data_IF_674856198166
#
_entry.id   IF_674856198166
#
_cell.length_a   1.000
_cell.length_b   1.000
_cell.length_c   1.000
_cell.angle_alpha   90.00
_cell.angle_beta   90.00
_cell.angle_gamma   90.00
#
_symmetry.space_group_name_H-M   'P 1'
#
loop_
_entity.id
_entity.type
_entity.pdbx_description
1 polymer ?
#
# COMPACT_ATOMS: atom_id res chain seq x y z
N UNK A 1 -6.89 13.29 -7.46
CA UNK A 1 -7.26 12.23 -6.85
C UNK A 1 -7.06 12.15 -5.28
N UNK A 2 -8.08 12.24 -4.67
CA UNK A 2 -7.88 11.66 -3.51
C UNK A 2 -8.64 11.20 -2.28
N UNK A 3 -8.00 10.14 -2.03
CA UNK A 3 -8.54 8.62 -1.42
C UNK A 3 -7.97 8.33 0.45
N UNK A 4 -8.47 8.11 0.99
CA UNK A 4 -8.40 8.27 2.82
C UNK A 4 -9.84 7.59 3.29
N UNK A 5 -9.13 6.85 4.64
CA UNK A 5 -10.25 5.82 5.09
C UNK A 5 -9.64 6.25 6.74
N UNK A 6 -10.00 6.56 7.86
CA UNK A 6 -10.49 6.09 9.23
C UNK A 6 -11.18 5.21 10.01
N UNK A 7 -10.28 5.02 10.88
CA UNK A 7 -11.27 4.19 12.31
C UNK A 7 -11.11 4.69 13.08
N UNK A 8 -12.46 5.11 14.02
CA UNK A 8 -11.96 6.20 14.87
C UNK A 8 -13.61 5.57 15.73
N UNK A 9 -13.76 6.17 16.96
CA UNK A 9 -14.38 6.28 17.61
C UNK A 9 -15.76 6.96 17.53
N UNK A 10 -17.08 6.46 17.81
CA UNK A 10 -18.03 7.43 17.10
C UNK A 10 -18.41 9.08 18.02
N UNK A 11 -17.26 9.24 19.07
CA UNK A 11 -17.22 10.67 19.05
C UNK A 11 -16.36 11.57 18.27
N UNK A 12 -15.71 10.98 17.35
CA UNK A 12 -14.69 11.67 16.51
C UNK A 12 -15.09 11.57 14.78
N UNK A 13 -16.17 10.86 14.88
CA UNK A 13 -16.87 10.63 13.58
C UNK A 13 -16.99 12.09 12.79
N UNK A 14 -18.00 13.36 13.12
CA UNK A 14 -17.85 14.03 12.84
C UNK A 14 -16.31 15.21 12.45
N UNK A 15 -15.48 15.18 13.67
CA UNK A 15 -14.32 15.82 12.75
C UNK A 15 -13.56 15.16 12.21
N UNK A 16 -13.78 13.64 11.97
CA UNK A 16 -13.05 13.30 11.04
C UNK A 16 -13.40 13.46 9.76
N UNK A 17 -14.58 13.52 9.36
CA UNK A 17 -15.41 13.02 8.34
C UNK A 17 -15.02 14.68 7.87
N UNK A 18 -14.83 16.12 8.57
CA UNK A 18 -14.50 17.32 8.53
C UNK A 18 -12.78 17.49 7.52
N UNK A 19 -12.52 16.51 8.14
CA UNK A 19 -10.92 16.34 8.01
C UNK A 19 -10.60 15.68 6.76
N UNK A 20 -11.23 14.80 6.08
CA UNK A 20 -11.62 14.10 5.14
C UNK A 20 -11.93 14.65 3.97
N UNK A 21 -13.08 15.67 4.01
CA UNK A 21 -13.79 16.44 2.90
C UNK A 21 -12.43 17.55 2.79
N UNK A 22 -11.72 18.35 3.70
CA UNK A 22 -10.84 19.07 3.74
C UNK A 22 -9.58 18.93 3.06
N UNK A 23 -9.25 17.57 3.06
CA UNK A 23 -7.79 17.45 2.31
C UNK A 23 -8.74 16.72 1.07
N UNK A 24 -10.03 16.44 0.71
CA UNK A 24 -10.29 16.50 -0.63
C UNK A 24 -10.31 17.47 -1.48
N UNK A 25 -11.09 18.58 -0.65
CA UNK A 25 -11.02 20.15 -1.34
C UNK A 25 -9.59 20.98 -1.70
N UNK A 26 -8.62 20.31 -1.28
CA UNK A 26 -7.24 20.74 -1.45
C UNK A 26 -6.55 20.04 -2.41
N UNK A 27 -7.35 18.76 -2.61
CA UNK A 27 -6.41 18.19 -3.65
C UNK A 27 -6.36 18.19 -5.16
N UNK A 28 -6.86 19.55 -5.90
CA UNK A 28 -6.69 20.57 -6.44
C UNK A 28 -8.29 20.35 -7.12
N UNK A 29 -8.66 19.96 -8.32
CA UNK A 29 -10.38 20.68 -9.06
C UNK A 29 -10.48 18.87 -8.60
N UNK A 30 -11.95 19.22 -7.28
CA UNK A 30 -12.63 18.11 -7.02
C UNK A 30 -14.37 18.34 -7.71
N UNK A 31 -14.60 17.38 -8.55
CA UNK A 31 -15.99 17.45 -9.35
C UNK A 31 -16.71 16.86 -7.88
N UNK A 32 -16.63 15.84 -7.36
CA UNK A 32 -17.52 15.10 -6.57
C UNK A 32 -17.10 14.37 -5.25
N UNK A 33 -17.18 14.21 -4.38
CA UNK A 33 -16.93 13.77 -2.88
C UNK A 33 -17.83 12.77 -2.33
N UNK A 34 -17.25 11.39 -2.26
CA UNK A 34 -18.69 10.93 -1.13
C UNK A 34 -17.56 10.20 -0.07
N UNK A 35 -18.53 10.31 1.26
CA UNK A 35 -18.01 10.57 2.37
C UNK A 35 -18.95 9.22 2.95
N UNK A 36 -18.20 8.06 3.40
CA UNK A 36 -19.01 7.06 3.73
C UNK A 36 -18.69 6.89 5.29
N UNK A 37 -19.75 5.93 6.14
CA UNK A 37 -19.79 6.01 7.57
C UNK A 37 -20.17 4.73 8.26
N UNK A 38 -19.29 3.56 8.35
CA UNK A 38 -20.10 2.47 8.26
C UNK A 38 -19.90 2.26 9.81
N UNK A 39 -20.93 1.83 10.78
CA UNK A 39 -20.42 0.88 11.87
C UNK A 39 -20.16 -0.70 11.96
N UNK A 40 -18.81 -0.22 13.15
CA UNK A 40 -17.79 -1.82 12.95
C UNK A 40 -17.97 -2.13 14.63
N UNK A 41 -18.82 -3.71 14.75
CA UNK A 41 -18.74 -4.11 15.74
C UNK A 41 -17.36 -4.09 16.79
N UNK A 42 -17.69 -3.82 17.76
CA UNK A 42 -15.90 -4.02 18.79
C UNK A 42 -15.52 -5.36 18.61
N UNK A 43 -16.52 -6.25 19.02
CA UNK A 43 -16.17 -7.46 18.51
C UNK A 43 -15.35 -8.19 17.37
N UNK A 44 -15.56 -7.24 16.15
CA UNK A 44 -15.04 -7.43 14.64
C UNK A 44 -13.64 -6.99 14.63
N UNK A 45 -13.09 -6.18 15.58
CA UNK A 45 -11.96 -5.04 15.79
C UNK A 45 -10.78 -6.66 16.36
N UNK A 46 -9.72 -6.55 15.44
CA UNK A 46 -8.28 -7.15 15.61
C UNK A 46 -6.99 -6.33 15.85
N UNK A 47 -6.40 -6.26 16.73
CA UNK A 47 -5.22 -5.58 16.98
C UNK A 47 -4.25 -6.38 16.32
N UNK A 48 -2.77 -5.81 15.60
CA UNK A 48 -2.00 -6.71 15.32
C UNK A 48 -0.75 -5.61 15.08
N UNK A 49 0.50 -5.79 15.44
CA UNK A 49 1.20 -4.62 15.70
C UNK A 49 1.97 -4.39 14.02
N UNK A 50 2.29 -3.27 13.76
CA UNK A 50 2.98 -2.63 12.97
C UNK A 50 4.20 -3.27 12.34
N UNK A 51 4.53 -3.73 10.95
CA UNK A 51 5.68 -4.34 10.44
C UNK A 51 6.86 -3.71 10.80
N UNK A 52 8.06 -4.55 11.55
CA UNK A 52 9.30 -3.88 11.50
C UNK A 52 9.55 -3.24 10.12
N UNK A 53 10.24 -1.84 10.27
CA UNK A 53 10.33 -1.33 9.09
C UNK A 53 12.36 -1.55 8.79
N UNK A 54 12.61 -1.72 8.03
CA UNK A 54 13.82 -1.78 7.30
C UNK A 54 14.41 -0.52 6.20
N UNK A 55 14.98 -0.23 5.70
CA UNK A 55 15.05 1.00 4.52
C UNK A 55 16.80 0.09 3.63
N UNK A 56 16.16 -0.29 2.59
CA UNK A 56 17.36 -0.18 1.79
C UNK A 56 17.80 1.11 1.01
N UNK A 57 18.54 1.15 1.42
CA UNK A 57 19.47 2.45 0.18
C UNK A 57 19.98 1.74 -1.09
N UNK A 58 19.15 1.93 -2.17
CA UNK A 58 19.79 1.89 -3.58
C UNK A 58 19.74 2.78 -4.37
N UNK A 59 20.89 2.98 -5.24
CA UNK A 59 21.62 3.84 -6.40
C UNK A 59 20.24 4.85 -7.01
N UNK A 60 19.82 3.32 -7.88
CA UNK A 60 18.53 3.67 -9.01
C UNK A 60 17.64 2.07 -9.09
N UNK A 61 16.56 3.02 -9.83
CA UNK A 61 15.42 2.17 -10.05
C UNK A 61 15.73 0.75 -10.32
N UNK A 62 17.00 -0.03 -11.46
CA UNK A 62 17.19 -1.03 -11.69
C UNK A 62 17.79 -1.68 -10.63
N UNK A 63 18.47 -1.16 -9.48
CA UNK A 63 19.56 -1.85 -8.38
C UNK A 63 17.86 -2.06 -7.33
N UNK A 64 17.09 -1.12 -6.83
CA UNK A 64 15.66 -1.49 -6.09
C UNK A 64 14.97 -2.43 -6.64
N UNK A 65 14.52 -2.68 -8.25
CA UNK A 65 14.00 -3.72 -8.52
C UNK A 65 14.85 -5.21 -8.60
N UNK A 66 15.57 -4.95 -8.81
CA UNK A 66 16.52 -6.40 -8.19
C UNK A 66 16.92 -6.99 -6.95
N UNK A 67 16.93 -6.18 -6.04
CA UNK A 67 16.84 -6.37 -4.73
C UNK A 67 15.34 -6.54 -3.91
N UNK A 68 14.07 -6.13 -4.90
CA UNK A 68 13.31 -6.57 -4.05
C UNK A 68 12.52 -7.41 -4.85
N UNK A 69 13.27 -8.14 -6.39
CA UNK A 69 12.91 -9.22 -7.02
C UNK A 69 13.62 -9.97 -5.92
N UNK A 70 14.95 -10.13 -5.80
CA UNK A 70 15.40 -10.80 -4.53
C UNK A 70 14.19 -11.66 -3.44
N UNK A 71 13.87 -10.03 -2.45
CA UNK A 71 13.34 -10.38 -1.69
C UNK A 71 12.28 -11.47 -1.82
N UNK A 72 11.47 -10.94 -2.80
CA UNK A 72 10.05 -11.87 -3.14
C UNK A 72 10.81 -13.47 -3.40
N UNK A 73 11.73 -13.68 -4.18
CA UNK A 73 12.24 -14.81 -4.19
C UNK A 73 12.76 -15.94 -3.06
N UNK A 74 13.54 -15.09 -1.83
CA UNK A 74 13.46 -15.28 -0.72
C UNK A 74 12.35 -15.56 0.24
N UNK A 75 11.49 -14.98 -0.52
CA UNK A 75 9.89 -15.07 0.12
C UNK A 75 9.42 -16.37 -0.01
N UNK A 76 9.69 -17.25 -1.05
CA UNK A 76 9.35 -18.68 -1.80
C UNK A 76 8.31 -18.19 -2.99
N UNK A 77 8.18 -16.56 -3.49
CA UNK A 77 7.74 -16.31 -4.64
C UNK A 77 8.96 -16.91 -5.50
N UNK A 78 8.32 -17.14 -7.11
CA UNK A 78 8.50 -18.07 -8.01
C UNK A 78 9.24 -17.04 -8.86
N UNK A 79 10.16 -17.59 -10.09
CA UNK A 79 10.57 -16.68 -10.64
C UNK A 79 9.76 -15.76 -11.43
N UNK A 80 9.55 -16.73 -12.10
CA UNK A 80 8.33 -16.11 -13.40
C UNK A 80 7.28 -14.97 -12.38
N UNK A 81 6.78 -15.22 -11.29
CA UNK A 81 5.90 -14.52 -10.94
C UNK A 81 6.39 -13.19 -10.21
N UNK A 82 7.37 -13.32 -9.98
CA UNK A 82 8.45 -12.03 -9.64
C UNK A 82 8.58 -11.03 -10.54
N UNK A 83 9.21 -11.31 -11.81
CA UNK A 83 9.59 -10.93 -12.94
C UNK A 83 7.76 -10.46 -13.88
N UNK A 84 6.75 -11.10 -13.51
CA UNK A 84 5.70 -10.58 -13.96
C UNK A 84 5.21 -9.34 -13.51
N UNK A 85 5.36 -9.64 -12.05
CA UNK A 85 4.89 -8.67 -10.83
C UNK A 85 5.32 -6.99 -11.02
N UNK A 86 6.59 -7.24 -11.22
CA UNK A 86 7.63 -6.06 -11.75
C UNK A 86 7.17 -5.27 -12.87
N UNK A 87 6.71 -6.17 -13.97
CA UNK A 87 6.65 -5.42 -15.29
C UNK A 87 5.21 -4.83 -14.93
N UNK A 88 4.37 -5.86 -14.14
CA UNK A 88 3.14 -4.97 -14.42
C UNK A 88 2.91 -4.02 -13.86
N UNK A 89 3.46 -2.90 -12.72
CA UNK A 89 3.21 -2.37 -12.14
C UNK A 89 4.45 -1.44 -12.64
N UNK A 90 4.98 -1.79 -13.54
CA UNK A 90 6.27 -0.33 -14.13
C UNK A 90 4.88 -0.12 -15.48
N UNK A 91 4.53 -1.06 -16.02
CA UNK A 91 3.53 -0.74 -17.37
C UNK A 91 2.28 -0.51 -16.97
N UNK A 92 1.67 -0.15 -15.67
CA UNK A 92 0.19 -0.30 -15.63
C UNK A 92 -0.65 -1.17 -15.22
N UNK A 93 -0.93 -1.90 -14.26
CA UNK A 93 -1.30 -2.91 -14.04
C UNK A 93 -2.70 -2.97 -14.22
N UNK A 94 -3.64 -1.83 -14.80
CA UNK A 94 -4.74 -2.25 -15.18
C UNK A 94 -4.98 -2.69 -16.99
N UNK A 95 -5.62 -3.47 -17.41
CA UNK A 95 -6.07 -3.99 -19.03
C UNK A 95 -6.10 -2.88 -19.86
N UNK A 96 -6.38 -1.69 -19.58
CA UNK A 96 -6.59 -0.72 -20.21
C UNK A 96 -5.45 0.37 -20.27
N UNK A 97 -4.34 -0.05 -19.68
CA UNK A 97 -3.32 0.77 -19.14
C UNK A 97 -3.50 1.65 -17.82
N UNK A 98 -2.44 2.03 -17.70
CA UNK A 98 -2.48 2.94 -15.94
C UNK A 98 -2.55 2.08 -14.52
N UNK A 99 -2.32 3.12 -13.95
CA UNK A 99 -2.95 2.45 -12.30
C UNK A 99 -4.47 1.92 -12.54
N UNK A 100 -3.97 0.96 -10.98
CA UNK A 100 -5.64 -0.01 -10.52
C UNK A 100 -6.13 0.78 -9.40
N UNK A 101 -7.08 0.96 -8.87
CA UNK A 101 -7.54 1.88 -7.79
C UNK A 101 -7.26 0.58 -6.52
N UNK A 102 -6.81 -0.57 -6.87
CA UNK A 102 -6.36 -1.48 -5.51
C UNK A 102 -5.40 -2.40 -5.84
N UNK A 103 -4.72 -3.39 -5.53
CA UNK A 103 -4.09 -4.38 -5.66
C UNK A 103 -4.38 -5.55 -6.13
N UNK A 104 -3.45 -6.23 -8.03
CA UNK A 104 -3.38 -7.33 -8.02
C UNK A 104 -3.20 -8.40 -7.15
N UNK A 105 -3.88 -9.42 -7.07
CA UNK A 105 -3.86 -10.51 -6.14
C UNK A 105 -3.15 -11.53 -7.00
N UNK A 106 -1.89 -11.75 -6.98
CA UNK A 106 -1.20 -12.72 -8.03
C UNK A 106 -0.54 -13.89 -7.38
N UNK A 107 -0.87 -15.21 -8.03
CA UNK A 107 -0.79 -16.72 -7.56
C UNK A 107 0.63 -16.42 -7.20
N UNK A 108 1.81 -16.84 -6.39
CA UNK A 108 3.01 -16.61 -6.32
C UNK A 108 3.46 -17.77 -6.88
N UNK A 109 3.60 -18.91 -7.63
CA UNK A 109 3.92 -20.10 -8.14
C UNK A 109 3.70 -20.00 -9.84
N UNK A 110 2.30 -19.26 -10.54
CA UNK A 110 1.80 -19.23 -12.03
C UNK A 110 2.46 -18.19 -12.20
N UNK A 111 2.33 -17.09 -11.29
CA UNK A 111 1.96 -15.55 -11.52
C UNK A 111 0.40 -15.15 -12.46
N UNK A 112 -0.58 -16.22 -11.90
CA UNK A 112 -2.35 -15.72 -12.69
C UNK A 112 -2.49 -14.58 -11.62
N UNK A 113 -3.45 -14.16 -12.17
CA UNK A 113 -3.95 -12.77 -11.36
C UNK A 113 -5.56 -13.51 -11.12
N UNK A 114 -5.81 -13.45 -9.78
CA UNK A 114 -6.49 -14.03 -9.29
C UNK A 114 -7.41 -13.07 -8.59
N UNK A 115 -7.79 -11.79 -8.65
CA UNK A 115 -8.29 -10.58 -8.15
C UNK A 115 -9.74 -10.89 -9.08
N UNK A 116 -11.25 -10.47 -8.80
CA UNK A 116 -12.44 -10.99 -9.28
C UNK A 116 -12.68 -9.84 -10.65
N UNK A 117 -11.81 -8.66 -10.67
CA UNK A 117 -12.09 -7.52 -11.27
C UNK A 117 -10.62 -6.92 -11.90
N UNK A 118 -9.71 -7.47 -13.16
CA UNK A 118 -8.71 -6.51 -13.11
C UNK A 118 -8.46 -5.20 -13.51
N UNK A 119 -9.89 -4.66 -13.52
CA UNK A 119 -9.22 -3.11 -13.79
C UNK A 119 -9.48 -2.16 -12.45
N UNK A 120 -9.91 -2.98 -11.34
CA UNK A 120 -10.61 -2.25 -10.37
C UNK A 120 -9.26 -2.98 -9.19
N UNK A 121 -8.90 -4.11 -9.11
CA UNK A 121 -8.32 -4.82 -7.87
C UNK A 121 -8.74 -4.74 -7.02
N UNK A 122 -8.30 -5.53 -5.78
CA UNK A 122 -9.00 -6.03 -4.06
C UNK A 122 -7.97 -4.23 -3.38
N UNK A 123 -8.83 -3.96 -2.97
CA UNK A 123 -9.07 -3.08 -1.90
C UNK A 123 -8.59 -2.96 -0.38
N UNK A 124 -7.68 -3.07 0.03
CA UNK A 124 -7.62 -2.96 1.43
C UNK A 124 -8.41 -2.09 1.94
N UNK A 125 -9.27 -1.86 3.00
CA UNK A 125 -10.13 -1.04 3.69
C UNK A 125 -10.11 -1.46 5.50
N UNK A 126 -10.63 -1.12 5.77
CA UNK A 126 -11.45 -1.08 7.26
C UNK A 126 -10.00 -1.24 8.01
N UNK A 127 -8.88 -0.19 8.34
CA UNK A 127 -7.92 -0.46 8.85
C UNK A 127 -7.24 0.96 9.64
N UNK A 128 -6.70 0.92 10.42
CA UNK A 128 -6.33 2.30 10.71
C UNK A 128 -4.35 1.99 11.83
N UNK A 129 -4.22 2.79 12.13
CA UNK A 129 -3.35 2.63 13.49
C UNK A 129 -3.65 3.35 14.89
N UNK A 130 -3.49 3.47 15.89
CA UNK A 130 -3.46 3.80 17.00
C UNK A 130 -2.98 5.15 16.90
N UNK A 131 -3.76 6.27 17.30
CA UNK A 131 -3.16 7.59 17.43
C UNK A 131 -1.55 7.85 17.70
N UNK A 132 -1.04 7.77 18.78
CA UNK A 132 0.14 7.69 19.89
C UNK A 132 0.89 6.78 18.63
N UNK A 133 0.39 5.69 18.56
CA UNK A 133 1.85 4.87 17.46
C UNK A 133 1.87 5.26 16.02
N UNK A 134 0.52 5.99 15.66
CA UNK A 134 0.82 6.93 14.00
C UNK A 134 1.49 8.25 14.88
N UNK A 135 1.70 8.65 15.61
CA UNK A 135 2.58 10.02 15.96
C UNK A 135 3.78 9.50 16.24
N UNK A 136 4.45 8.53 16.81
CA UNK A 136 5.64 7.77 16.56
C UNK A 136 6.18 7.32 15.26
N UNK A 137 5.56 6.71 14.72
CA UNK A 137 5.53 6.12 13.40
C UNK A 137 6.28 7.70 12.34
N UNK A 138 5.27 8.85 12.65
CA UNK A 138 5.86 9.68 12.11
C UNK A 138 6.86 10.42 12.07
N UNK A 139 7.23 10.43 13.41
CA UNK A 139 8.37 10.98 14.34
C UNK A 139 9.60 10.24 13.46
N UNK A 140 9.63 8.85 13.25
CA UNK A 140 10.60 8.20 12.62
C UNK A 140 10.32 8.18 11.44
N UNK A 141 9.66 8.63 10.33
CA UNK A 141 9.18 8.73 9.11
C UNK A 141 8.72 9.92 8.58
N UNK A 142 8.93 10.46 7.89
CA UNK A 142 8.82 12.16 7.30
C UNK A 142 7.13 12.64 6.32
N UNK A 143 7.06 11.30 5.99
CA UNK A 143 5.71 11.03 5.65
C UNK A 143 4.85 10.69 5.63
N UNK A 144 3.38 11.30 5.31
CA UNK A 144 1.91 10.99 5.50
C UNK A 144 1.75 9.37 4.74
N UNK A 145 2.22 9.35 3.23
CA UNK A 145 2.46 8.56 2.53
C UNK A 145 3.42 6.99 2.96
N UNK A 146 3.81 7.05 3.73
CA UNK A 146 4.77 5.81 4.17
C UNK A 146 3.99 5.36 5.46
N UNK A 147 3.32 6.24 6.05
CA UNK A 147 2.56 5.69 7.55
C UNK A 147 1.05 5.19 6.80
N UNK A 148 0.71 5.90 5.99
CA UNK A 148 -0.65 4.88 5.39
C UNK A 148 -0.23 3.82 4.88
N UNK A 149 0.98 3.53 3.83
CA UNK A 149 1.65 2.47 3.16
C UNK A 149 1.91 1.30 4.75
N UNK A 150 2.25 1.81 5.09
CA UNK A 150 2.86 0.91 6.63
C UNK A 150 1.69 0.11 7.38
N UNK A 151 0.29 0.95 7.30
CA UNK A 151 -0.45 0.66 8.19
C UNK A 151 -1.32 -0.72 6.93
N UNK A 152 -1.76 -0.37 5.85
CA UNK A 152 -1.78 -1.27 4.87
C UNK A 152 -0.83 -2.51 4.58
N UNK A 153 0.23 -2.35 4.24
CA UNK A 153 1.10 -3.17 4.51
C UNK A 153 1.33 -3.93 5.59
N UNK A 154 0.78 -3.94 7.25
CA UNK A 154 1.17 -4.69 8.13
C UNK A 154 -0.24 -5.45 8.24
N UNK A 155 -1.84 -4.79 7.89
CA UNK A 155 -2.86 -5.48 7.46
C UNK A 155 -2.81 -6.69 6.66
N UNK A 156 -1.88 -6.43 5.22
CA UNK A 156 -2.13 -7.53 4.54
C UNK A 156 -1.00 -8.53 4.68
N UNK A 157 0.35 -8.54 5.58
CA UNK A 157 1.30 -9.17 5.92
C UNK A 157 0.56 -10.07 7.35
N UNK A 158 -0.88 -9.62 7.63
CA UNK A 158 -1.61 -10.40 8.77
C UNK A 158 -2.25 -11.38 8.51
N UNK A 159 -2.58 -11.56 6.93
CA UNK A 159 -3.39 -12.26 6.19
C UNK A 159 -2.16 -13.55 5.82
N UNK A 160 -2.84 -14.57 6.92
CA UNK A 160 -1.65 -15.85 6.60
C UNK A 160 -2.00 -16.72 4.86
N UNK A 161 -3.22 -16.04 4.18
CA UNK A 161 -2.90 -16.56 3.17
C UNK A 161 -1.44 -15.70 1.71
N UNK A 162 -1.46 -14.15 2.87
CA UNK A 162 -0.54 -13.35 1.30
C UNK A 162 1.12 -13.72 2.24
N UNK A 163 1.78 -14.03 1.23
CA UNK A 163 2.89 -14.75 1.16
C UNK A 163 4.12 -13.24 1.23
N UNK A 164 3.73 -12.16 0.33
CA UNK A 164 4.83 -11.02 0.19
C UNK A 164 3.45 -9.72 -0.39
N UNK A 165 3.75 -8.48 -0.14
CA UNK A 165 3.45 -7.25 -0.52
C UNK A 165 4.39 -6.65 -1.40
N UNK A 166 4.05 -5.80 -2.61
CA UNK A 166 4.66 -5.76 -3.13
C UNK A 166 4.19 -4.66 -4.09
N UNK A 167 4.92 -2.80 -3.87
CA UNK A 167 4.17 -1.91 -4.34
C UNK A 167 4.71 -0.25 -4.14
N UNK A 168 4.50 0.32 -5.01
CA UNK A 168 5.27 1.57 -5.22
C UNK A 168 4.11 2.88 -5.67
N UNK A 169 4.61 4.35 -5.16
CA UNK A 169 3.43 5.09 -5.83
C UNK A 169 3.16 5.39 -6.85
N UNK A 170 2.34 5.41 -7.53
CA UNK A 170 1.84 6.16 -8.81
C UNK A 170 2.06 7.99 -8.96
N UNK A 171 1.68 8.47 -8.11
CA UNK A 171 2.28 9.82 -7.80
C UNK A 171 4.66 10.24 -8.41
N UNK A 172 3.84 10.51 -9.47
CA UNK A 172 5.46 10.75 -10.35
C UNK A 172 6.86 11.41 -9.78
N UNK A 173 6.42 12.25 -8.24
CA UNK A 173 7.36 12.90 -7.94
C UNK A 173 7.67 11.68 -6.32
N UNK A 174 7.31 10.51 -6.36
CA UNK A 174 7.32 9.70 -4.97
C UNK A 174 8.20 8.55 -5.47
N UNK A 175 8.86 8.34 -5.80
CA UNK A 175 10.19 6.70 -6.15
C UNK A 175 10.30 5.75 -5.25
N UNK A 176 10.13 6.04 -3.55
CA UNK A 176 9.94 5.01 -2.97
C UNK A 176 9.18 3.72 -3.19
N UNK A 177 9.21 2.79 -2.81
CA UNK A 177 8.49 1.63 -2.24
C UNK A 177 9.08 0.45 -1.57
N UNK A 178 8.15 -0.74 -1.50
CA UNK A 178 8.37 -1.80 -0.75
C UNK A 178 8.45 -3.46 -1.27
N UNK A 179 8.85 -4.47 -0.16
CA UNK A 179 8.26 -5.52 -0.33
C UNK A 179 7.75 -5.74 1.47
N UNK A 180 6.99 -6.38 1.76
CA UNK A 180 6.40 -6.58 2.84
C UNK A 180 6.34 -8.01 3.24
N UNK A 181 6.09 -8.08 4.39
CA UNK A 181 5.41 -9.55 4.56
C UNK A 181 5.71 -10.12 6.03
N UNK A 182 4.63 -11.15 6.34
CA UNK A 182 4.79 -11.30 8.44
C UNK A 182 6.44 -11.48 8.45
N UNK A 183 7.04 -12.18 7.41
CA UNK A 183 8.51 -13.03 8.03
C UNK A 183 9.73 -12.14 7.92
N UNK A 184 9.59 -10.85 6.53
CA UNK A 184 10.76 -9.91 6.99
C UNK A 184 10.70 -8.70 7.26
N UNK A 185 8.96 -8.38 7.52
CA UNK A 185 8.77 -7.04 7.83
C UNK A 185 8.44 -5.84 6.79
N UNK A 186 8.66 -4.69 6.39
CA UNK A 186 8.21 -3.94 6.15
C UNK A 186 9.91 -3.55 5.23
N UNK A 187 10.11 -3.91 4.03
CA UNK A 187 11.71 -3.33 3.46
C UNK A 187 11.17 -2.26 2.16
N UNK A 188 11.86 -0.90 2.70
CA UNK A 188 11.70 -0.09 2.26
C UNK A 188 12.49 0.37 0.88
N UNK A 189 12.80 0.53 0.07
CA UNK A 189 13.62 0.48 -1.44
C UNK A 189 13.66 2.22 -1.30
N UNK A 190 14.71 3.00 -1.66
CA UNK A 190 14.68 4.41 -2.01
C UNK A 190 14.33 4.40 -3.39
N UNK A 191 14.13 4.03 -4.04
CA UNK A 191 13.83 4.11 -5.72
C UNK A 191 13.44 3.12 -6.46
N UNK A 192 11.98 2.53 -6.56
CA UNK A 192 11.75 1.42 -7.30
C UNK A 192 11.38 1.76 -8.58
N UNK A 193 11.09 3.45 -8.75
CA UNK A 193 10.87 3.58 -10.60
C UNK A 193 11.47 5.14 -10.43
N UNK A 194 11.99 5.17 -11.92
CA UNK A 194 12.22 6.68 -12.10
C UNK A 194 11.31 7.80 -11.87
N UNK A 195 12.01 9.09 -11.26
CA UNK A 195 11.29 10.03 -11.16
C UNK A 195 10.46 10.63 -12.57
N UNK A 196 9.44 10.94 -12.30
CA UNK A 196 8.43 11.43 -13.12
C UNK A 196 7.21 10.20 -14.30
N UNK A 197 7.79 9.16 -13.82
CA UNK A 197 6.45 7.86 -14.08
C UNK A 197 5.54 8.07 -12.92
N UNK A 198 4.64 7.77 -13.62
CA UNK A 198 3.27 7.98 -13.18
C UNK A 198 2.84 6.58 -12.63
#
# INVERSE_FOLDING_TARGET
>A
MSGGERLVPRAHVTTTASRLLARAASAGHTDRVTLTVDEISAGALVTAPALDVRTVCVADPTEGRALATAALRDLGVAEYPCGAAMSLLASGPSPNGGPMRGAVIMDHLSGSRLEPNSERGVRVSRVDMQPEDRARVRALAASERFVDALILASKVASLGCVIADLGWSDDPEYTPGYVASAARGYERFTHLKDTGSP
#
